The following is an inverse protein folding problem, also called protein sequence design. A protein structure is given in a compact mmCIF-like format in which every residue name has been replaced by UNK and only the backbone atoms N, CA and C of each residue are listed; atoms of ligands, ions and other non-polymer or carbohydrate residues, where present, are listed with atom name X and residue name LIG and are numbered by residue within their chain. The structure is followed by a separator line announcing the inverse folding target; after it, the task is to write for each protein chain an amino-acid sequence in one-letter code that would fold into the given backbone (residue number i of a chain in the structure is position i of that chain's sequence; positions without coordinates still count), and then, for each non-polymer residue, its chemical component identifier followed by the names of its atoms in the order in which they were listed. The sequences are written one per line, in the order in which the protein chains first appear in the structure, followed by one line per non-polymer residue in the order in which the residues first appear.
data_IF_560404620404
#
_entry.id   IF_560404620404
#
_cell.length_a   1.000
_cell.length_b   1.000
_cell.length_c   1.000
_cell.angle_alpha   90.00
_cell.angle_beta   90.00
_cell.angle_gamma   90.00
#
_symmetry.space_group_name_H-M   'P 1'
#
loop_
_entity.id
_entity.type
_entity.pdbx_description
1 polymer ?
#
# COMPACT_ATOMS: atom_id res chain seq x y z
N UNK A 1 22.02 2.65 15.83
CA UNK A 1 21.26 2.79 14.63
C UNK A 1 20.47 1.64 14.44
N UNK A 2 19.03 2.18 14.27
CA UNK A 2 18.52 0.71 13.84
C UNK A 2 18.41 -0.30 12.33
N UNK A 3 18.70 -1.60 12.55
CA UNK A 3 18.80 -2.19 11.50
C UNK A 3 17.39 -1.84 11.11
N UNK A 4 16.90 -1.52 9.57
CA UNK A 4 16.55 -1.09 8.93
C UNK A 4 16.48 -1.69 7.75
N UNK A 5 17.29 -2.95 8.08
CA UNK A 5 17.72 -4.58 6.83
C UNK A 5 17.09 -5.31 6.83
N UNK A 6 15.70 -5.48 8.09
CA UNK A 6 15.04 -6.55 8.34
C UNK A 6 13.07 -6.40 8.33
N UNK A 7 13.18 -6.98 7.09
CA UNK A 7 11.31 -7.20 7.04
C UNK A 7 11.36 -8.06 8.47
N UNK A 8 9.87 -8.14 9.23
CA UNK A 8 9.54 -9.39 10.08
C UNK A 8 8.77 -10.54 8.97
N UNK A 9 9.50 -11.38 9.72
CA UNK A 9 8.69 -12.78 8.69
C UNK A 9 7.43 -12.96 8.13
N UNK A 10 6.80 -12.28 8.55
CA UNK A 10 5.17 -12.63 8.11
C UNK A 10 4.93 -10.86 7.19
N UNK A 11 5.60 -10.09 6.67
CA UNK A 11 5.64 -9.15 6.25
C UNK A 11 4.89 -9.76 4.52
N UNK A 12 3.65 -9.22 4.39
CA UNK A 12 3.31 -9.23 2.60
C UNK A 12 3.45 -8.25 2.04
N UNK A 13 3.34 -7.09 2.79
CA UNK A 13 2.50 -5.44 2.22
C UNK A 13 3.86 -4.56 2.15
N UNK A 14 4.20 -4.50 0.72
CA UNK A 14 5.68 -2.65 1.06
C UNK A 14 4.73 -1.94 0.72
N UNK A 15 4.91 -0.46 1.87
CA UNK A 15 4.79 1.14 1.54
C UNK A 15 5.79 1.32 0.49
N UNK A 16 6.10 1.94 -0.26
CA UNK A 16 6.91 2.36 -1.54
C UNK A 16 6.14 4.40 -0.91
N UNK A 17 7.13 4.99 -0.34
CA UNK A 17 7.01 6.54 -0.18
C UNK A 17 7.78 7.61 -0.48
N UNK A 18 7.34 8.88 -0.66
CA UNK A 18 8.19 9.82 -1.52
C UNK A 18 8.59 9.25 -2.66
N UNK A 19 7.52 8.92 -3.16
CA UNK A 19 7.44 8.43 -4.83
C UNK A 19 7.30 10.00 -5.43
N UNK A 20 8.58 9.99 -6.33
CA UNK A 20 8.22 11.48 -7.50
C UNK A 20 7.61 11.45 -8.38
N UNK A 21 6.91 12.65 -8.49
CA UNK A 21 5.52 13.03 -9.04
C UNK A 21 5.39 12.48 -10.87
N UNK A 22 6.34 12.82 -11.10
CA UNK A 22 6.71 12.05 -12.54
C UNK A 22 6.37 10.06 -12.84
N UNK A 23 6.46 9.53 -11.55
CA UNK A 23 6.13 8.79 -11.50
C UNK A 23 4.92 7.89 -11.85
N UNK A 24 4.68 7.38 -12.83
CA UNK A 24 2.56 6.65 -12.75
C UNK A 24 2.87 5.29 -12.18
N UNK A 25 1.46 5.10 -12.27
CA UNK A 25 1.24 3.72 -12.01
C UNK A 25 2.15 2.53 -12.71
N UNK A 26 2.01 2.65 -13.78
CA UNK A 26 2.54 1.66 -15.20
C UNK A 26 3.86 2.04 -14.53
N UNK A 27 4.56 2.61 -14.29
CA UNK A 27 6.37 2.45 -14.02
C UNK A 27 6.20 2.17 -12.34
N UNK A 28 5.61 2.13 -11.61
CA UNK A 28 5.32 1.33 -10.49
C UNK A 28 5.83 0.17 -11.00
N UNK A 29 4.63 -0.39 -11.67
CA UNK A 29 4.31 -1.52 -12.13
C UNK A 29 5.00 -2.49 -12.93
N UNK A 30 5.99 -1.58 -13.87
CA UNK A 30 7.48 -2.22 -14.39
C UNK A 30 8.19 -2.31 -13.52
N UNK A 31 8.63 -1.64 -12.35
CA UNK A 31 9.83 -1.77 -11.69
C UNK A 31 9.50 -2.70 -10.71
N UNK A 32 8.00 -2.83 -10.25
CA UNK A 32 8.12 -4.33 -9.39
C UNK A 32 8.19 -5.71 -10.23
N UNK A 33 7.87 -5.27 -11.66
CA UNK A 33 7.94 -6.64 -12.46
C UNK A 33 9.58 -7.37 -12.41
N UNK A 34 10.09 -5.60 -12.91
CA UNK A 34 11.80 -6.09 -13.14
C UNK A 34 12.16 -6.37 -11.73
N UNK A 35 11.78 -5.81 -10.49
CA UNK A 35 12.48 -6.25 -8.95
C UNK A 35 12.18 -7.89 -8.77
N UNK A 36 10.96 -8.30 -9.48
CA UNK A 36 10.16 -10.03 -9.29
C UNK A 36 11.07 -11.02 -9.58
N UNK A 37 11.81 -10.22 -10.82
CA UNK A 37 12.58 -11.17 -12.18
C UNK A 37 12.23 -12.41 -12.35
N UNK A 38 10.25 -12.69 -12.44
CA UNK A 38 9.47 -13.57 -12.75
C UNK A 38 8.76 -13.49 -14.11
N UNK A 39 8.49 -14.58 -14.61
CA UNK A 39 7.66 -14.63 -15.58
C UNK A 39 6.17 -14.69 -14.93
N UNK A 40 5.86 -14.47 -13.80
CA UNK A 40 4.38 -14.45 -13.51
C UNK A 40 4.60 -13.68 -12.09
N UNK A 41 3.57 -12.59 -11.90
CA UNK A 41 3.21 -11.28 -11.28
C UNK A 41 3.46 -12.25 -9.74
N UNK A 42 4.31 -11.68 -8.84
CA UNK A 42 4.51 -12.18 -7.21
C UNK A 42 3.60 -11.72 -6.03
N UNK A 43 3.03 -10.76 -6.69
CA UNK A 43 2.34 -9.48 -6.35
C UNK A 43 0.36 -9.31 -6.93
N UNK A 44 -0.38 -9.14 -5.66
CA UNK A 44 -2.31 -9.38 -6.23
C UNK A 44 -2.43 -8.05 -5.91
N UNK A 45 -2.02 -6.89 -5.41
CA UNK A 45 -2.55 -5.66 -4.92
C UNK A 45 -1.89 -4.88 -5.30
N UNK A 46 -2.13 -3.52 -5.58
CA UNK A 46 -1.46 -2.37 -5.98
C UNK A 46 -1.97 -1.17 -6.05
N UNK A 47 -2.25 -0.47 -4.97
CA UNK A 47 -2.75 1.00 -4.85
C UNK A 47 -1.72 1.99 -4.83
N UNK A 48 -1.87 3.25 -5.66
CA UNK A 48 -1.06 4.41 -5.72
C UNK A 48 -2.32 4.97 -5.63
N UNK A 49 -2.86 5.80 -4.22
CA UNK A 49 -3.57 7.00 -4.03
C UNK A 49 -3.26 8.43 -4.48
N UNK A 50 -4.48 8.95 -5.48
CA UNK A 50 -4.38 10.31 -6.10
C UNK A 50 -4.46 10.92 -5.28
N UNK A 51 -3.88 12.36 -5.01
CA UNK A 51 -4.00 13.82 -4.14
C UNK A 51 -5.01 14.47 -5.68
N UNK A 52 -4.91 15.90 -4.94
CA UNK A 52 -5.88 16.77 -5.56
C UNK A 52 -4.96 17.25 -7.19
N UNK A 53 -4.01 16.89 -7.92
CA UNK A 53 -3.75 16.90 -8.84
C UNK A 53 -2.54 15.50 -9.48
N UNK A 54 -1.78 15.08 -8.58
CA UNK A 54 -1.60 13.83 -8.71
C UNK A 54 -1.11 13.30 -7.59
N UNK A 55 -0.49 11.90 -7.73
CA UNK A 55 -0.44 10.75 -6.93
C UNK A 55 0.17 11.18 -5.39
N UNK A 56 -0.48 11.24 -4.18
CA UNK A 56 0.00 11.45 -2.98
C UNK A 56 1.58 10.81 -2.65
N UNK A 57 2.43 10.18 -3.80
CA UNK A 57 3.53 10.01 -3.00
C UNK A 57 3.80 8.92 -2.52
N UNK A 58 2.98 7.82 -2.35
CA UNK A 58 2.32 6.59 -1.87
C UNK A 58 2.01 5.41 -2.86
N UNK A 59 2.75 4.11 -2.46
CA UNK A 59 2.02 3.45 -3.48
C UNK A 59 2.34 2.36 -2.25
N UNK A 60 0.99 1.18 -1.96
CA UNK A 60 0.87 -0.31 -1.68
C UNK A 60 0.74 -1.13 -2.54
N UNK A 61 1.61 -2.35 -2.01
CA UNK A 61 1.71 -3.29 -2.35
C UNK A 61 1.77 -4.23 -2.27
N UNK A 62 0.85 -5.22 -2.31
CA UNK A 62 0.90 -6.89 -1.19
C UNK A 62 0.89 -7.59 -2.41
N UNK A 63 2.04 -8.88 -1.49
CA UNK A 63 2.41 -10.17 -2.09
C UNK A 63 1.92 -10.88 -1.98
N UNK A 64 1.86 -11.93 -3.25
CA UNK A 64 1.13 -13.45 -2.60
C UNK A 64 1.51 -14.10 -1.86
N UNK A 65 2.81 -13.87 -1.43
CA UNK A 65 3.34 -14.94 0.17
C UNK A 65 4.76 -13.88 0.73
N UNK A 66 4.76 -14.27 1.73
CA UNK A 66 5.87 -13.56 2.38
C UNK A 66 7.45 -13.78 2.28
N UNK A 67 7.48 -14.78 1.33
CA UNK A 67 9.15 -15.54 0.32
C UNK A 67 8.93 -14.22 -0.62
N UNK A 68 7.85 -13.82 -1.16
CA UNK A 68 7.75 -13.35 -2.44
C UNK A 68 8.14 -11.90 -2.19
N UNK A 69 7.45 -11.32 -1.18
CA UNK A 69 7.87 -10.08 -1.02
C UNK A 69 9.30 -9.70 -0.15
N UNK A 70 10.00 -10.46 0.71
CA UNK A 70 11.16 -10.00 0.75
C UNK A 70 12.20 -9.89 -0.24
N UNK A 71 12.25 -11.13 -1.50
CA UNK A 71 12.48 -11.04 -2.40
C UNK A 71 12.59 -9.58 -3.22
N UNK A 72 11.44 -9.51 -3.42
CA UNK A 72 11.39 -8.08 -4.33
C UNK A 72 11.81 -7.28 -3.05
N UNK A 73 11.65 -7.16 -2.16
CA UNK A 73 12.12 -5.75 -1.08
C UNK A 73 13.37 -5.80 -1.16
N UNK A 74 14.42 -7.13 -1.05
CA UNK A 74 15.54 -7.02 -0.93
C UNK A 74 16.31 -6.88 -2.12
N UNK A 75 16.25 -7.05 -2.97
CA UNK A 75 16.17 -6.39 -4.88
C UNK A 75 15.76 -4.72 -5.09
N UNK A 76 14.54 -4.21 -4.80
CA UNK A 76 14.69 -3.04 -4.75
C UNK A 76 15.73 -2.44 -4.09
N UNK A 77 16.05 -2.83 -2.68
CA UNK A 77 17.09 -2.25 -1.92
C UNK A 77 18.73 -1.84 -2.68
N UNK A 78 18.90 -3.07 -2.59
CA UNK A 78 19.75 -3.04 -3.85
C UNK A 78 19.89 -2.10 -5.28
N UNK A 79 18.48 -2.20 -5.84
CA UNK A 79 18.36 -1.65 -7.27
C UNK A 79 18.38 0.02 -6.48
N UNK A 80 18.21 0.45 -5.05
CA UNK A 80 18.27 2.16 -4.38
C UNK A 80 19.64 2.12 -4.51
N UNK A 81 20.55 1.02 -3.90
CA UNK A 81 21.52 1.38 -3.29
C UNK A 81 22.56 1.74 -4.51
N UNK A 82 22.32 1.01 -5.94
CA UNK A 82 22.70 0.95 -7.20
C UNK A 82 22.14 2.87 -8.00
N UNK A 83 21.32 3.48 -7.48
CA UNK A 83 20.68 4.82 -8.05
C UNK A 83 19.84 4.14 -8.93
N UNK A 84 19.36 2.71 -9.17
CA UNK A 84 18.50 2.35 -10.12
C UNK A 84 17.04 2.82 -9.70
N UNK A 85 16.54 2.40 -8.46
CA UNK A 85 14.81 3.68 -8.08
C UNK A 85 14.84 4.61 -8.06
N UNK A 86 15.44 5.57 -8.77
CA UNK A 86 15.38 7.21 -8.90
C UNK A 86 13.81 7.84 -8.22
N UNK A 87 13.78 8.63 -7.45
CA UNK A 87 12.56 8.96 -7.29
C UNK A 87 11.72 8.11 -6.28
N UNK A 88 12.60 7.25 -5.88
CA UNK A 88 11.33 6.94 -4.41
C UNK A 88 11.98 7.28 -3.81
N UNK A 89 11.75 7.46 -2.32
CA UNK A 89 12.54 7.98 -1.12
C UNK A 89 12.68 6.83 -0.04
N UNK A 90 11.98 5.75 0.30
CA UNK A 90 11.74 4.52 0.98
C UNK A 90 10.80 4.02 0.87
N UNK A 91 11.44 2.45 1.28
CA UNK A 91 10.75 1.46 0.83
C UNK A 91 10.93 0.54 2.49
N UNK A 92 9.80 0.04 2.27
CA UNK A 92 9.57 -0.71 3.26
C UNK A 92 8.01 -1.25 4.01
N UNK A 93 7.79 -1.74 5.34
CA UNK A 93 6.82 -2.45 5.72
C UNK A 93 5.78 -1.29 5.97
N UNK A 94 4.38 -1.89 5.25
CA UNK A 94 2.92 -1.18 5.02
C UNK A 94 2.55 -1.46 6.77
N UNK A 95 1.80 -0.41 6.97
CA UNK A 95 1.17 -0.33 8.38
C UNK A 95 -0.15 -1.73 8.63
N UNK A 96 -0.83 -1.76 7.04
CA UNK A 96 -1.49 -2.56 6.77
C UNK A 96 -1.23 -3.65 5.86
N UNK A 97 -1.28 -4.65 6.73
CA UNK A 97 -0.39 -6.13 5.90
C UNK A 97 -1.66 -6.68 5.46
N UNK A 98 -1.07 -8.02 4.64
CA UNK A 98 -2.95 -8.57 4.52
C UNK A 98 -3.21 -8.40 2.76
N UNK A 99 -3.82 -8.94 2.00
CA UNK A 99 -4.77 -8.49 0.65
C UNK A 99 -5.90 -8.05 1.32
N UNK A 100 -6.76 -9.01 2.06
CA UNK A 100 -8.21 -8.71 2.52
C UNK A 100 -8.19 -7.60 3.17
N UNK A 101 -7.49 -7.25 4.33
CA UNK A 101 -6.92 -5.94 5.03
C UNK A 101 -7.08 -4.32 4.28
N UNK A 102 -5.72 -4.68 3.01
CA UNK A 102 -5.76 -3.52 2.15
C UNK A 102 -6.87 -3.23 1.31
N UNK A 103 -7.45 -4.76 0.94
CA UNK A 103 -8.64 -4.35 0.03
C UNK A 103 -10.06 -3.68 0.95
N UNK A 104 -9.75 -3.88 2.44
CA UNK A 104 -11.08 -4.00 3.04
C UNK A 104 -10.87 -1.93 3.28
N UNK A 105 -9.86 -1.65 3.51
CA UNK A 105 -9.24 -0.63 3.84
C UNK A 105 -9.41 0.08 2.30
N UNK A 106 -9.07 0.26 1.38
CA UNK A 106 -10.00 1.07 0.07
C UNK A 106 -11.23 0.61 0.18
N UNK A 107 -11.80 -0.29 0.49
CA UNK A 107 -13.40 0.07 -0.11
C UNK A 107 -14.26 0.88 1.32
N UNK A 108 -13.38 0.73 2.13
CA UNK A 108 -14.27 1.87 3.48
C UNK A 108 -13.68 3.85 2.84
N UNK A 109 -12.55 3.11 2.40
CA UNK A 109 -11.89 5.10 2.16
C UNK A 109 -11.90 5.35 0.86
N UNK A 110 -12.57 4.60 -0.10
CA UNK A 110 -12.93 5.21 -1.66
C UNK A 110 -15.16 5.72 -1.00
N UNK A 111 -15.72 4.96 -0.11
CA UNK A 111 -16.70 5.28 -0.11
C UNK A 111 -16.85 6.59 1.23
N UNK A 112 -15.54 6.88 1.83
CA UNK A 112 -15.77 8.24 2.69
C UNK A 112 -15.31 9.50 2.02
N UNK A 113 -14.43 9.21 1.00
CA UNK A 113 -14.15 10.43 0.25
C UNK A 113 -14.30 10.07 -1.61
N UNK A 114 -15.18 10.59 -2.26
CA UNK A 114 -15.94 11.02 -3.37
C UNK A 114 -14.58 11.39 -4.20
N UNK A 115 -13.11 12.20 -3.92
CA UNK A 115 -12.36 12.49 -4.96
C UNK A 115 -11.44 11.60 -4.66
N UNK A 116 -11.36 10.14 -4.37
CA UNK A 116 -10.78 9.08 -4.49
C UNK A 116 -11.29 8.59 -5.82
N UNK A 117 -10.97 8.70 -6.67
CA UNK A 117 -11.25 8.36 -8.46
C UNK A 117 -10.53 6.69 -8.68
N UNK A 118 -9.47 6.61 -7.90
CA UNK A 118 -8.33 5.34 -8.43
C UNK A 118 -8.79 4.75 -7.61
N UNK A 119 -8.72 3.08 -8.59
CA UNK A 119 -9.09 2.11 -7.86
C UNK A 119 -7.66 1.18 -7.71
N UNK A 120 -7.47 0.19 -6.69
CA UNK A 120 -6.62 -0.44 -6.50
C UNK A 120 -6.53 -1.32 -8.00
N UNK A 121 -5.23 -1.64 -8.52
CA UNK A 121 -5.20 -2.90 -9.48
C UNK A 121 -4.81 -4.19 -8.73
N UNK A 122 -5.86 -5.04 -8.56
CA UNK A 122 -5.92 -6.37 -8.41
C UNK A 122 -5.14 -7.31 -9.09
N UNK A 123 -4.24 -8.47 -9.09
CA UNK A 123 -4.07 -9.35 -10.25
C UNK A 123 -4.52 -11.08 -9.53
N UNK A 124 -5.29 -11.31 -10.62
CA UNK A 124 -5.45 -13.14 -9.78
C UNK A 124 -4.74 -14.09 -11.31
N UNK A 125 -4.21 -15.07 -10.20
CA UNK A 125 -2.90 -15.86 -11.48
C UNK A 125 -2.74 -14.83 -12.26
N UNK A 126 -1.73 -13.62 -11.76
CA UNK A 126 -0.98 -12.92 -12.99
C UNK A 126 -1.71 -11.72 -13.89
N UNK A 127 -2.72 -11.57 -13.57
CA UNK A 127 -3.92 -11.23 -14.70
C UNK A 127 -4.59 -10.06 -14.07
N UNK A 128 -4.72 -8.69 -14.75
CA UNK A 128 -5.61 -7.76 -13.69
C UNK A 128 -6.84 -8.30 -13.96
N UNK A 129 -7.71 -8.26 -12.85
CA UNK A 129 -8.94 -8.03 -13.18
C UNK A 129 -9.59 -7.31 -13.31
N UNK A 130 -10.68 -7.57 -13.84
CA UNK A 130 -12.05 -6.03 -14.39
C UNK A 130 -12.47 -5.56 -12.63
N UNK A 131 -12.88 -4.18 -13.35
CA UNK A 131 -13.53 -2.87 -12.39
C UNK A 131 -15.01 -3.90 -11.70
N UNK A 132 -15.71 -4.78 -12.49
CA UNK A 132 -16.60 -5.77 -11.90
C UNK A 132 -16.57 -7.06 -10.89
N UNK A 133 -15.16 -7.59 -11.10
CA UNK A 133 -14.66 -8.17 -10.78
C UNK A 133 -13.71 -7.98 -9.48
N UNK A 134 -13.42 -6.51 -9.69
CA UNK A 134 -12.86 -6.01 -7.94
C UNK A 134 -13.90 -5.60 -6.87
N UNK A 135 -15.28 -5.43 -7.49
CA UNK A 135 -16.38 -5.35 -6.52
C UNK A 135 -16.96 -6.59 -5.74
N UNK A 136 -16.62 -7.60 -6.91
CA UNK A 136 -16.93 -9.02 -6.43
C UNK A 136 -16.05 -9.66 -5.34
N UNK A 137 -15.10 -9.24 -5.75
CA UNK A 137 -13.98 -9.85 -4.42
C UNK A 137 -13.72 -8.30 -3.32
N UNK A 138 -14.37 -7.18 -3.21
CA UNK A 138 -14.25 -6.55 -2.15
C UNK A 138 -15.55 -7.42 -1.18
N UNK A 139 -16.45 -7.50 -2.12
CA UNK A 139 -17.92 -8.19 -1.58
C UNK A 139 -17.67 -9.59 -0.60
N UNK A 140 -16.49 -10.58 -1.55
CA UNK A 140 -16.66 -11.61 -0.80
C UNK A 140 -15.19 -11.54 -0.04
N UNK A 141 -13.79 -10.81 0.07
CA UNK A 141 -13.06 -10.46 1.29
C UNK A 141 -13.57 -9.80 2.41
N UNK A 142 -14.15 -8.88 1.89
CA UNK A 142 -14.38 -7.57 2.91
C UNK A 142 -15.66 -7.80 3.47
N UNK A 143 -15.41 -8.61 4.94
CA UNK A 143 -16.60 -8.72 6.13
C UNK A 143 -16.78 -7.57 6.91
N UNK A 144 -17.78 -7.57 7.19
CA UNK A 144 -18.33 -6.55 8.34
C UNK A 144 -17.49 -6.21 9.27
N UNK A 145 -16.56 -7.54 10.14
CA UNK A 145 -15.68 -6.99 10.90
C UNK A 145 -14.21 -6.59 10.16
N UNK A 146 -14.35 -6.88 9.30
CA UNK A 146 -12.65 -6.13 8.29
C UNK A 146 -12.91 -5.04 7.95
N UNK A 147 -14.46 -4.43 7.80
CA UNK A 147 -14.68 -3.09 7.31
C UNK A 147 -14.74 -2.06 8.34
N UNK A 148 -15.35 -3.04 10.01
CA UNK A 148 -15.38 -2.36 10.65
C UNK A 148 -13.68 -1.80 11.43
N UNK A 149 -12.98 -2.80 11.24
CA UNK A 149 -11.60 -2.37 11.53
C UNK A 149 -10.80 -1.26 10.50
N UNK A 150 -11.19 -1.94 9.17
CA UNK A 150 -10.50 -0.53 8.35
C UNK A 150 -11.13 0.68 8.69
N UNK A 151 -12.51 1.03 9.02
CA UNK A 151 -13.13 2.11 9.49
C UNK A 151 -12.44 2.81 10.84
N UNK A 152 -12.01 2.04 11.65
CA UNK A 152 -11.12 2.67 13.04
C UNK A 152 -10.32 3.09 12.66
N UNK A 153 -9.23 2.19 11.68
CA UNK A 153 -7.69 2.79 11.10
C UNK A 153 -7.93 3.61 10.27
N UNK A 154 -8.87 3.96 9.26
CA UNK A 154 -8.93 4.81 8.68
C UNK A 154 -8.94 6.40 9.47
N UNK A 155 -9.71 6.04 10.23
CA UNK A 155 -10.49 7.36 11.45
C UNK A 155 -9.25 7.61 12.02
N UNK A 156 -8.61 6.27 12.88
CA UNK A 156 -6.96 6.78 13.74
C UNK A 156 -6.47 7.86 12.75
N UNK A 157 -5.77 7.36 11.40
CA UNK A 157 -4.70 7.87 10.55
C UNK A 157 -5.07 9.47 9.83
N UNK A 158 -6.45 9.26 9.63
CA UNK A 158 -7.30 10.84 9.67
C UNK A 158 -7.03 11.57 10.67
N UNK A 159 -7.19 11.30 11.73
CA UNK A 159 -7.28 11.76 13.06
C UNK A 159 -5.58 12.73 13.44
N UNK A 160 -4.78 11.62 13.55
CA UNK A 160 -3.16 11.78 13.37
C UNK A 160 -2.82 12.98 12.47
N UNK A 161 -3.17 12.49 11.64
CA UNK A 161 -2.62 13.68 10.40
C UNK A 161 -3.06 14.90 10.31
N UNK A 162 -4.62 15.25 10.98
CA UNK A 162 -4.92 17.27 11.57
C UNK A 162 -3.97 17.24 12.69
N UNK A 163 -3.68 16.59 13.55
CA UNK A 163 -2.53 16.38 14.53
C UNK A 163 -1.57 17.03 14.46
N UNK A 164 -0.75 16.51 13.17
CA UNK A 164 0.75 17.39 12.67
C UNK A 164 0.36 18.30 11.95
N UNK A 165 -0.62 18.91 11.28
CA UNK A 165 -1.11 19.85 10.64
C UNK A 165 -1.03 21.49 11.17
N UNK A 166 -2.02 20.77 12.79
CA UNK A 166 -1.79 22.18 13.83
C UNK A 166 -0.55 22.18 14.43
N UNK A 167 -0.04 21.34 14.86
CA UNK A 167 1.61 21.56 15.67
C UNK A 167 2.42 22.88 14.44
N UNK A 168 2.41 22.21 12.77
CA UNK A 168 3.11 22.91 12.27
C UNK A 168 2.52 24.54 12.44
N UNK A 169 1.67 24.88 12.20
CA UNK A 169 1.32 26.55 12.45
C UNK A 169 1.27 27.45 13.47
N UNK A 170 2.56 27.21 14.57
CA UNK A 170 2.40 27.96 15.47
C UNK A 170 3.23 29.30 15.24
N UNK A 171 2.45 30.17 14.86
CA UNK A 171 2.79 31.64 14.87
C UNK A 171 4.86 31.29 14.70
N UNK A 172 5.04 31.63 13.73
CA UNK A 172 6.33 32.11 13.91
C UNK A 172 7.08 33.44 14.52
N UNK A 173 6.38 33.36 16.06
CA UNK A 173 6.79 34.55 16.81
C UNK A 173 8.51 34.93 16.50
N UNK A 174 8.80 35.67 15.55
CA UNK A 174 10.38 36.34 14.79
C UNK A 174 10.81 36.40 16.41
N UNK A 175 11.57 36.12 16.69
CA UNK A 175 12.46 37.00 17.62
C UNK A 175 13.27 37.71 17.60
N UNK A 176 12.59 38.79 18.11
CA UNK A 176 13.48 39.75 17.89
C UNK A 176 14.67 40.06 18.31
N UNK A 177 15.86 39.68 17.27
CA UNK A 177 17.18 39.24 17.74
C UNK A 177 17.74 40.50 18.68
N UNK A 178 18.31 40.52 20.11
CA UNK A 178 19.40 40.88 20.29
C UNK A 178 20.85 40.39 20.24
N UNK A 179 21.82 40.98 20.32
CA UNK A 179 22.87 40.50 19.69
C UNK A 179 23.90 39.41 20.66
N UNK A 180 24.80 39.09 20.26
CA UNK A 180 26.10 38.64 21.55
C UNK A 180 25.45 37.86 22.10
N UNK A 181 26.19 36.31 22.63
CA UNK A 181 27.43 36.00 23.16
C UNK A 181 27.19 34.60 23.29
N UNK A 182 28.49 33.67 23.49
CA UNK A 182 28.98 32.68 24.22
C UNK A 182 28.26 31.40 24.05
N UNK A 183 29.14 30.69 23.91
CA UNK A 183 29.06 28.97 23.59
C UNK A 183 28.24 28.42 24.45
N UNK A 184 27.30 27.34 24.42
CA UNK A 184 26.95 26.64 25.52
C UNK A 184 26.29 24.99 24.59
N UNK A 185 26.19 23.91 25.72
CA UNK A 185 26.15 22.86 24.75
C UNK A 185 24.85 21.97 24.88
N UNK A 186 24.55 21.26 23.30
CA UNK A 186 23.62 20.86 23.07
C UNK A 186 23.13 19.53 24.06
N UNK A 187 21.83 19.52 24.15
CA UNK A 187 21.55 18.79 24.72
C UNK A 187 20.96 17.43 24.38
N UNK A 188 20.58 16.25 24.46
CA UNK A 188 20.65 15.12 23.70
C UNK A 188 19.32 14.58 23.31
N UNK A 189 18.53 14.53 22.38
CA UNK A 189 17.05 14.30 21.73
C UNK A 189 16.21 13.08 22.43
N UNK A 190 15.44 13.02 23.29
CA UNK A 190 14.63 11.90 23.32
C UNK A 190 13.68 11.03 22.39
N UNK A 191 14.09 10.26 22.14
CA UNK A 191 12.98 8.92 21.13
C UNK A 191 12.10 9.06 21.39
N UNK A 192 10.73 9.21 20.19
CA UNK A 192 9.45 8.86 20.83
C UNK A 192 9.11 7.56 20.63
N UNK A 193 8.43 6.92 21.46
CA UNK A 193 8.12 5.51 21.22
C UNK A 193 6.77 5.32 20.11
N UNK A 194 6.94 4.34 19.55
CA UNK A 194 5.69 4.21 18.72
C UNK A 194 5.15 2.96 19.01
N UNK A 195 3.69 3.19 19.00
CA UNK A 195 2.63 2.34 19.56
C UNK A 195 2.75 1.09 18.46
N UNK A 196 2.68 -0.06 19.44
CA UNK A 196 2.88 -1.07 18.81
C UNK A 196 1.21 -1.58 18.35
N UNK A 197 1.16 -1.76 17.29
CA UNK A 197 -0.15 -2.41 16.49
C UNK A 197 -0.31 -3.74 16.20
N UNK A 198 -1.41 -4.73 16.32
CA UNK A 198 -1.34 -6.13 15.87
C UNK A 198 -0.96 -5.88 14.68
N UNK A 199 -0.15 -6.87 14.26
CA UNK A 199 0.06 -7.15 12.38
C UNK A 199 -1.16 -8.08 12.51
N UNK A 200 -1.78 -8.21 11.31
CA UNK A 200 -2.75 -8.97 10.92
C UNK A 200 -1.86 -10.08 10.31
N UNK A 201 -2.87 -11.01 10.07
CA UNK A 201 -2.49 -12.54 10.20
C UNK A 201 -2.01 -12.62 8.17
N UNK A 202 -1.41 -13.60 8.10
CA UNK A 202 -1.22 -13.64 6.50
C UNK A 202 -2.27 -14.28 6.00
N UNK A 203 -2.79 -14.22 5.07
CA UNK A 203 -4.02 -15.01 4.69
C UNK A 203 -3.21 -16.72 4.03
N UNK A 204 -4.28 -17.17 4.61
CA UNK A 204 -4.26 -18.84 4.21
C UNK A 204 -4.03 -19.47 3.30
N UNK A 205 -3.52 -20.71 2.61
CA UNK A 205 -3.74 -21.13 1.98
C UNK A 205 -5.16 -21.50 1.45
N UNK A 206 -6.14 -21.69 2.16
CA UNK A 206 -7.87 -21.90 1.68
C UNK A 206 -8.13 -20.64 0.92
N UNK A 207 -8.03 -19.20 1.99
CA UNK A 207 -8.28 -17.67 1.09
C UNK A 207 -7.71 -17.80 -0.47
N UNK A 208 -6.16 -18.76 -0.54
CA UNK A 208 -5.98 -18.15 -1.73
C UNK A 208 -6.61 -19.01 -2.46
N UNK A 209 -7.04 -20.67 -2.31
CA UNK A 209 -8.08 -21.49 -2.79
C UNK A 209 -8.75 -20.95 -3.33
N UNK A 210 -9.92 -20.30 -2.33
CA UNK A 210 -10.84 -19.24 -2.74
C UNK A 210 -11.21 -18.25 -4.12
N UNK A 211 -9.65 -17.77 -3.57
CA UNK A 211 -10.08 -16.22 -4.83
C UNK A 211 -9.75 -17.39 -5.94
N UNK A 212 -8.94 -18.59 -6.40
CA UNK A 212 -8.89 -19.07 -7.77
C UNK A 212 -10.36 -20.04 -7.83
N UNK A 213 -11.10 -20.01 -7.23
CA UNK A 213 -11.95 -20.74 -7.68
C UNK A 213 -13.34 -19.58 -7.93
N UNK A 214 -13.12 -18.60 -7.73
CA UNK A 214 -13.75 -16.91 -7.95
C UNK A 214 -13.64 -17.26 -9.10
N UNK A 215 -12.21 -16.56 -9.42
CA UNK A 215 -11.98 -16.72 -10.68
C UNK A 215 -12.14 -17.52 -11.72
N UNK A 216 -12.15 -19.12 -11.58
CA UNK A 216 -13.27 -20.23 -12.23
C UNK A 216 -14.27 -19.56 -12.66
N UNK A 217 -15.22 -19.60 -11.62
CA UNK A 217 -16.72 -19.63 -11.87
C UNK A 217 -17.24 -18.84 -12.35
N UNK A 218 -16.17 -17.22 -12.98
CA UNK A 218 -16.59 -15.87 -13.47
C UNK A 218 -16.03 -15.71 -14.95
N UNK A 219 -15.00 -16.29 -14.68
CA UNK A 219 -14.22 -16.91 -16.33
C UNK A 219 -15.46 -17.85 -17.10
N UNK A 220 -16.27 -18.55 -16.55
CA UNK A 220 -16.84 -20.21 -17.12
C UNK A 220 -18.92 -19.47 -17.00
N UNK A 221 -18.84 -18.55 -16.75
CA UNK A 221 -20.39 -17.37 -16.79
C UNK A 221 -20.38 -16.39 -17.91
N UNK A 222 -19.10 -15.99 -18.40
CA UNK A 222 -19.25 -15.19 -19.19
C UNK A 222 -19.01 -15.77 -20.87
N UNK A 223 -19.02 -17.17 -21.00
CA UNK A 223 -19.52 -18.15 -21.88
C UNK A 223 -20.33 -18.78 -22.84
N UNK A 224 -21.79 -18.35 -21.81
CA UNK A 224 -22.63 -19.20 -21.56
C UNK A 224 -23.96 -18.67 -23.31
N UNK A 225 -23.33 -17.14 -23.21
CA UNK A 225 -24.85 -16.27 -24.72
C UNK A 225 -24.35 -15.92 -26.10
N UNK A 226 -23.78 -17.52 -26.63
CA UNK A 226 -24.00 -16.99 -28.28
C UNK A 226 -24.04 -18.29 -28.52
N UNK A 227 -25.55 -18.87 -28.98
CA UNK A 227 -25.62 -19.31 -29.71
C UNK A 227 -26.72 -19.00 -30.16
N UNK A 228 -25.86 -18.44 -31.93
CA UNK A 228 -27.39 -17.98 -32.73
C UNK A 228 -27.83 -18.74 -33.06
N UNK A 229 -28.64 -19.59 -33.06
CA UNK A 229 -29.26 -20.72 -34.18
C UNK A 229 -30.23 -19.59 -34.85
N UNK A 230 -29.38 -19.48 -36.28
CA UNK A 230 -30.18 -19.46 -37.14
C UNK A 230 -31.03 -20.28 -37.55
N UNK A 231 -32.47 -19.99 -38.08
CA UNK A 231 -33.23 -21.00 -38.78
C UNK A 231 -33.12 -20.27 -40.12
#
# INVERSE_FOLDING_TARGET
MASWSQLEPTVTTLALRGISKLHTLDNILQLLDFACASTTRMYNFVYMPTGNQSHSGLAIVNFVDDASCRRCFLRLQQMQEEGSVAGIKSIGQSYIQGFAENLAYYAVVAKQDDRITEKPIVFVDGMPVTDAMLDQLIKHFVTNDLAARASQRAEALYKSRKKDKSLSRRPRDSPSMPGHRDSEAVPEATSRHRTDVPLGRPPTAQEMSRIRQLSFALQTSDSSDVILVSL
#
